data_IF_091979986799
#
_entry.id   IF_091979986799
#
_cell.length_a   1.000
_cell.length_b   1.000
_cell.length_c   1.000
_cell.angle_alpha   90.00
_cell.angle_beta   90.00
_cell.angle_gamma   90.00
#
_symmetry.space_group_name_H-M   'P 1'
#
loop_
_entity.id
_entity.type
_entity.pdbx_description
1 polymer ?
#
# COMPACT_ATOMS: atom_id res chain seq x y z
N UNK A 1 -6.39 11.68 11.85
CA UNK A 1 -6.15 10.14 12.25
C UNK A 1 -7.68 9.59 12.03
N UNK A 2 -7.86 8.76 11.40
CA UNK A 2 -8.82 7.72 11.36
C UNK A 2 -9.04 6.57 12.15
N UNK A 3 -10.03 6.22 12.80
CA UNK A 3 -10.02 5.33 13.91
C UNK A 3 -11.53 4.01 13.21
N UNK A 4 -11.35 3.20 12.88
CA UNK A 4 -11.68 2.04 11.90
C UNK A 4 -12.03 0.81 12.90
N UNK A 5 -13.00 0.58 12.90
CA UNK A 5 -13.46 -0.25 13.86
C UNK A 5 -13.95 -2.01 12.69
N UNK A 6 -13.25 -2.71 12.55
CA UNK A 6 -13.44 -3.66 11.80
C UNK A 6 -14.24 -4.75 12.13
N UNK A 7 -14.94 -5.78 11.68
CA UNK A 7 -15.73 -6.75 11.82
C UNK A 7 -15.24 -7.75 12.90
N UNK A 8 -13.74 -7.93 12.93
CA UNK A 8 -13.19 -9.14 14.21
C UNK A 8 -13.31 -8.29 15.42
N UNK A 9 -13.65 -6.77 15.37
CA UNK A 9 -13.53 -5.35 17.17
C UNK A 9 -12.22 -5.64 17.21
N UNK A 10 -11.31 -5.38 16.31
CA UNK A 10 -10.14 -4.98 16.53
C UNK A 10 -10.33 -3.25 15.66
N UNK A 11 -9.44 -2.12 16.70
CA UNK A 11 -9.27 -0.86 16.05
C UNK A 11 -8.34 -0.87 15.08
N UNK A 12 -8.14 -0.27 13.91
CA UNK A 12 -7.51 0.29 12.83
C UNK A 12 -7.50 1.29 12.55
N UNK A 13 -5.92 2.00 13.20
CA UNK A 13 -5.05 3.23 12.92
C UNK A 13 -5.59 3.61 11.34
N UNK A 14 -6.12 4.73 11.02
CA UNK A 14 -5.84 4.78 9.45
C UNK A 14 -5.27 6.67 9.52
N UNK A 15 -4.39 6.70 8.49
CA UNK A 15 -3.62 7.94 8.24
C UNK A 15 -4.67 8.65 7.42
N UNK A 16 -4.51 10.15 7.41
CA UNK A 16 -5.83 10.92 6.02
C UNK A 16 -4.22 11.28 5.38
N UNK A 17 -4.07 11.21 4.57
CA UNK A 17 -3.09 11.52 3.56
C UNK A 17 -3.73 12.05 2.43
N UNK A 18 -4.87 12.36 2.41
CA UNK A 18 -5.42 12.80 1.17
C UNK A 18 -4.53 14.09 0.44
N UNK A 19 -4.43 15.36 1.57
CA UNK A 19 -3.88 16.56 0.56
C UNK A 19 -2.46 16.23 0.59
N UNK A 20 -1.58 15.68 1.26
CA UNK A 20 -0.26 15.28 1.23
C UNK A 20 -0.43 14.67 0.11
N UNK A 21 -1.30 13.66 -0.39
CA UNK A 21 -1.20 12.28 -1.74
C UNK A 21 -1.62 13.43 -2.85
N UNK A 22 -2.13 14.83 -2.71
CA UNK A 22 -2.31 16.04 -3.72
C UNK A 22 -1.03 16.37 -3.77
N UNK A 23 -0.50 17.21 -2.88
CA UNK A 23 0.72 17.85 -2.98
C UNK A 23 2.08 17.12 -3.57
N UNK A 24 2.12 15.71 -3.01
CA UNK A 24 3.29 14.69 -3.70
C UNK A 24 2.99 14.83 -5.34
N UNK A 25 4.32 14.54 -6.08
CA UNK A 25 4.57 14.31 -7.38
C UNK A 25 4.28 12.88 -7.08
N UNK A 26 3.18 12.10 -8.28
CA UNK A 26 3.41 10.77 -8.76
C UNK A 26 4.13 9.83 -9.02
N UNK A 27 4.51 8.43 -8.52
CA UNK A 27 5.05 8.08 -9.65
C UNK A 27 4.34 7.03 -10.46
N UNK A 28 4.36 6.92 -11.12
CA UNK A 28 3.06 6.69 -11.91
C UNK A 28 4.27 4.81 -12.83
N UNK A 29 4.26 4.29 -11.56
CA UNK A 29 4.99 2.70 -12.00
C UNK A 29 4.27 1.71 -12.89
N UNK A 30 4.32 1.52 -14.15
CA UNK A 30 3.61 0.76 -14.71
C UNK A 30 2.64 -0.26 -14.54
N UNK A 31 1.92 -0.39 -13.40
CA UNK A 31 1.62 -2.02 -13.31
C UNK A 31 0.78 -2.79 -14.73
N UNK A 32 1.17 -3.96 -14.92
CA UNK A 32 0.74 -4.63 -16.02
C UNK A 32 -0.32 -5.27 -16.20
N UNK A 33 -1.36 -5.08 -16.91
CA UNK A 33 -2.91 -5.12 -17.10
C UNK A 33 -3.01 -6.94 -17.57
N UNK A 34 -3.90 -6.89 -15.95
CA UNK A 34 -4.49 -8.10 -15.50
C UNK A 34 -4.75 -9.45 -16.64
N UNK A 35 -4.54 -8.97 -17.84
CA UNK A 35 -5.20 -10.28 -19.18
C UNK A 35 -3.44 -10.76 -19.34
N UNK A 36 -2.41 -9.58 -18.76
CA UNK A 36 -0.89 -10.35 -19.53
C UNK A 36 -0.69 -10.64 -18.51
N UNK A 37 -0.93 -10.79 -17.22
CA UNK A 37 -0.38 -11.84 -16.16
C UNK A 37 -1.32 -13.01 -16.18
N UNK A 38 -2.53 -13.08 -16.48
CA UNK A 38 -3.33 -13.95 -16.97
C UNK A 38 -2.46 -15.08 -17.47
N UNK A 39 -2.26 -14.29 -18.89
CA UNK A 39 -1.72 -14.92 -20.05
C UNK A 39 -0.33 -15.69 -20.24
N UNK A 40 0.26 -14.21 -19.51
CA UNK A 40 1.96 -15.29 -18.87
C UNK A 40 1.74 -16.52 -17.89
N UNK A 41 0.64 -16.71 -16.95
CA UNK A 41 0.65 -17.64 -16.22
C UNK A 41 -0.13 -18.80 -16.50
N UNK A 42 -1.06 -18.73 -17.55
CA UNK A 42 -1.88 -20.12 -18.30
C UNK A 42 -0.95 -20.96 -18.91
N UNK A 43 0.19 -20.61 -18.99
CA UNK A 43 1.40 -21.76 -19.58
C UNK A 43 1.91 -22.84 -18.63
N UNK A 44 2.07 -22.51 -17.52
CA UNK A 44 2.13 -22.90 -16.61
C UNK A 44 1.00 -23.93 -15.50
N UNK A 45 1.95 -25.28 -15.30
CA UNK A 45 0.83 -26.27 -14.15
C UNK A 45 0.93 -25.88 -12.52
N UNK A 46 1.82 -25.25 -12.00
CA UNK A 46 1.71 -25.23 -10.52
C UNK A 46 2.10 -23.94 -10.47
N UNK A 47 1.06 -23.07 -9.15
CA UNK A 47 1.61 -21.91 -8.98
C UNK A 47 1.99 -21.76 -7.65
N UNK A 48 2.40 -21.18 -7.02
CA UNK A 48 2.22 -20.56 -5.29
C UNK A 48 2.10 -19.10 -5.78
N UNK A 49 1.29 -18.88 -4.37
CA UNK A 49 1.48 -17.15 -4.11
C UNK A 49 1.86 -16.87 -2.61
N UNK A 50 3.10 -16.02 -2.47
CA UNK A 50 2.96 -15.54 -1.24
C UNK A 50 2.08 -14.32 -1.28
N UNK A 51 1.89 -14.25 0.17
CA UNK A 51 1.20 -12.90 0.66
C UNK A 51 2.22 -11.70 0.98
N UNK A 52 2.09 -11.08 0.59
CA UNK A 52 2.69 -9.45 1.37
C UNK A 52 2.12 -8.52 1.87
N UNK A 53 1.31 -9.26 3.03
CA UNK A 53 0.30 -8.67 3.99
C UNK A 53 0.64 -7.48 5.11
N UNK A 54 2.41 -7.45 4.74
CA UNK A 54 2.66 -6.44 5.74
C UNK A 54 3.76 -5.75 5.00
N UNK A 55 4.04 -5.52 3.49
CA UNK A 55 4.32 -4.96 2.84
C UNK A 55 5.09 -4.04 2.48
N UNK A 56 3.28 -2.89 2.91
CA UNK A 56 3.70 -1.45 2.70
C UNK A 56 4.43 -0.98 4.01
N UNK A 57 4.78 -1.74 5.23
CA UNK A 57 5.69 -1.14 5.78
C UNK A 57 7.07 -1.40 5.78
N UNK A 58 7.47 -2.54 5.41
CA UNK A 58 9.09 -3.02 4.66
C UNK A 58 9.76 -2.08 4.12
N UNK A 59 9.50 -0.83 3.26
CA UNK A 59 10.31 -0.34 2.41
C UNK A 59 10.57 0.90 3.55
N UNK A 60 12.15 0.91 3.85
CA UNK A 60 12.33 2.57 4.79
C UNK A 60 11.91 3.75 4.02
N UNK A 61 11.41 4.60 4.51
CA UNK A 61 11.13 6.29 3.80
C UNK A 61 12.53 6.59 4.31
N UNK A 62 12.39 7.73 2.81
CA UNK A 62 14.03 8.15 2.92
C UNK A 62 14.43 9.35 3.78
N UNK A 63 15.58 9.20 4.33
CA UNK A 63 15.92 9.98 6.13
C UNK A 63 15.06 11.86 5.61
N UNK A 64 14.95 12.62 4.32
CA UNK A 64 14.52 14.21 4.02
C UNK A 64 12.86 13.73 4.18
N UNK A 65 12.17 12.72 3.55
CA UNK A 65 11.19 12.64 3.73
C UNK A 65 10.38 12.23 4.65
N UNK A 66 10.67 11.92 5.92
CA UNK A 66 10.33 11.08 7.35
C UNK A 66 9.29 12.04 7.54
N UNK A 67 9.85 13.44 7.84
CA UNK A 67 8.88 14.74 8.12
C UNK A 67 7.46 14.68 7.59
N UNK A 68 7.53 14.55 6.44
CA UNK A 68 6.74 14.72 5.48
C UNK A 68 5.32 14.21 5.59
N UNK A 69 5.70 12.67 6.44
CA UNK A 69 4.56 12.09 7.16
C UNK A 69 4.62 11.96 8.19
N UNK A 70 4.77 13.00 8.64
CA UNK A 70 4.41 13.20 10.25
C UNK A 70 2.69 13.06 10.44
N UNK A 71 1.91 13.32 11.23
CA UNK A 71 0.82 12.68 11.84
C UNK A 71 0.32 13.63 13.18
N UNK A 72 -0.89 14.49 13.45
CA UNK A 72 -1.14 14.74 14.75
C UNK A 72 -2.04 13.84 15.40
N UNK A 73 -1.50 13.08 16.49
CA UNK A 73 -2.83 12.90 17.26
C UNK A 73 -3.38 13.92 18.43
N UNK A 74 -4.17 13.52 18.68
CA UNK A 74 -5.40 14.38 19.77
C UNK A 74 -4.70 13.89 21.03
#
# INVERSE_FOLDING_TARGET
>A
IVLVLKKNGKVQVRLDYQDLNKASAKDDFPLPHINVLVDDTARNTIFSFMDGYSEHNQIKMAGEDREKTSFITP
#
